data_IF_992146210858
#
_entry.id   IF_992146210858
#
_cell.length_a   1.000
_cell.length_b   1.000
_cell.length_c   1.000
_cell.angle_alpha   90.00
_cell.angle_beta   90.00
_cell.angle_gamma   90.00
#
_symmetry.space_group_name_H-M   'P 1'
#
loop_
_entity.id
_entity.type
_entity.pdbx_description
1 polymer ?
#
# COMPACT_ATOMS: atom_id res chain seq x y z
N UNK A 1 -15.15 -8.97 13.71
CA UNK A 1 -14.60 -8.12 13.01
C UNK A 1 -14.20 -8.24 11.59
N UNK A 2 -14.91 -6.97 11.11
CA UNK A 2 -15.26 -7.52 9.60
C UNK A 2 -14.24 -7.13 8.93
N UNK A 3 -14.04 -8.14 8.03
CA UNK A 3 -13.54 -8.45 6.63
C UNK A 3 -13.64 -7.10 5.67
N UNK A 4 -13.98 -5.79 6.05
CA UNK A 4 -14.61 -4.71 5.26
C UNK A 4 -13.13 -4.00 4.42
N UNK A 5 -13.51 -3.61 3.41
CA UNK A 5 -13.09 -3.21 2.81
C UNK A 5 -12.77 -1.65 2.82
N UNK A 6 -11.65 -1.20 3.23
CA UNK A 6 -11.43 0.30 3.61
C UNK A 6 -11.61 1.18 2.04
N UNK A 7 -11.41 1.05 1.74
CA UNK A 7 -11.72 2.01 0.28
C UNK A 7 -13.32 2.21 -0.27
N UNK A 8 -14.25 0.87 -0.25
CA UNK A 8 -15.30 1.18 -0.39
C UNK A 8 -16.86 0.39 0.26
N UNK A 9 -16.23 0.05 1.48
CA UNK A 9 -17.10 -0.63 2.93
C UNK A 9 -17.71 -1.69 2.72
N UNK A 10 -17.45 -2.39 1.16
CA UNK A 10 -18.26 -4.03 1.06
C UNK A 10 -17.28 -5.07 1.79
N UNK A 11 -17.75 -6.36 1.88
CA UNK A 11 -17.43 -7.47 2.25
C UNK A 11 -15.68 -7.98 1.77
N UNK A 12 -14.83 -7.43 2.49
CA UNK A 12 -13.42 -8.20 1.69
C UNK A 12 -13.09 -9.19 1.68
N UNK A 13 -12.92 -9.84 0.84
CA UNK A 13 -12.14 -11.44 0.31
C UNK A 13 -10.64 -11.68 -0.09
N UNK A 14 -10.20 -10.73 -0.43
CA UNK A 14 -8.85 -10.38 -0.67
C UNK A 14 -8.10 -9.74 0.60
N UNK A 15 -6.54 -10.15 0.73
CA UNK A 15 -5.82 -9.68 1.95
C UNK A 15 -4.72 -9.62 1.02
N UNK A 16 -4.22 -7.38 1.96
CA UNK A 16 -3.56 -6.90 0.84
C UNK A 16 -3.22 -5.98 2.07
N UNK A 17 -1.82 -5.61 2.17
CA UNK A 17 -1.42 -4.69 3.26
C UNK A 17 -2.04 -4.57 4.43
N UNK A 18 -2.30 -5.74 4.98
CA UNK A 18 -2.85 -5.82 6.36
C UNK A 18 -4.38 -5.89 6.33
N UNK A 19 -5.16 -5.50 5.47
CA UNK A 19 -6.65 -5.36 4.98
C UNK A 19 -7.01 -6.07 4.37
N UNK A 20 -8.34 -6.15 3.90
CA UNK A 20 -9.28 -6.75 3.59
C UNK A 20 -10.47 -6.17 2.25
N UNK A 21 -9.58 -6.42 1.24
CA UNK A 21 -10.65 -5.60 0.07
C UNK A 21 -11.11 -6.60 -1.05
N UNK A 22 -12.15 -5.80 -1.15
CA UNK A 22 -13.85 -6.55 -2.18
C UNK A 22 -12.98 -6.86 -3.61
N UNK A 23 -12.19 -6.04 -4.03
CA UNK A 23 -11.33 -6.60 -5.45
C UNK A 23 -9.82 -5.50 -5.83
N UNK A 24 -9.35 -6.30 -6.87
CA UNK A 24 -8.15 -5.64 -6.46
C UNK A 24 -8.19 -4.02 -7.19
N UNK A 25 -9.11 -3.38 -7.56
CA UNK A 25 -9.29 -1.95 -7.98
C UNK A 25 -8.90 -1.67 -6.46
N UNK A 26 -9.71 -2.14 -5.34
CA UNK A 26 -9.64 -1.41 -4.38
C UNK A 26 -8.37 -1.16 -3.85
N UNK A 27 -7.74 -2.27 -4.08
CA UNK A 27 -6.04 -2.46 -3.85
C UNK A 27 -5.31 -1.35 -4.40
N UNK A 28 -5.71 -1.33 -5.51
CA UNK A 28 -5.11 -0.22 -6.39
C UNK A 28 -5.20 0.98 -6.37
N UNK A 29 -6.43 1.60 -6.04
CA UNK A 29 -6.96 3.29 -5.13
C UNK A 29 -6.09 2.80 -3.74
N UNK A 30 -6.81 2.06 -3.18
CA UNK A 30 -5.73 2.12 -1.62
C UNK A 30 -4.05 2.49 -1.79
N UNK A 31 -3.34 1.50 -2.88
CA UNK A 31 -1.81 1.88 -3.26
C UNK A 31 -1.64 2.92 -3.58
N UNK A 32 -2.51 3.84 -4.72
CA UNK A 32 -2.60 5.23 -4.71
C UNK A 32 -2.56 6.23 -4.08
N UNK A 33 -3.35 6.29 -3.16
CA UNK A 33 -4.08 7.07 -2.00
C UNK A 33 -3.38 7.25 -0.67
N UNK A 34 -2.42 6.15 -0.32
CA UNK A 34 -1.39 5.78 0.34
C UNK A 34 0.23 5.87 -0.05
N UNK A 35 -0.10 6.63 -1.49
CA UNK A 35 1.55 6.27 -2.19
C UNK A 35 2.51 4.90 -2.25
N UNK A 36 2.04 3.86 -1.95
CA UNK A 36 2.32 2.96 -1.85
C UNK A 36 3.05 2.03 -3.03
N UNK A 37 3.95 2.89 -3.43
CA UNK A 37 4.29 2.39 -5.06
C UNK A 37 4.38 0.55 -4.39
N UNK A 38 4.34 0.32 -5.55
CA UNK A 38 4.69 -1.12 -5.91
C UNK A 38 5.84 -1.11 -6.08
N UNK A 39 6.90 -1.69 -5.16
CA UNK A 39 8.15 -1.77 -5.68
C UNK A 39 8.64 -3.16 -5.74
N UNK A 40 8.17 -3.26 -7.72
CA UNK A 40 9.04 -4.52 -7.92
C UNK A 40 10.45 -3.86 -7.67
N UNK A 41 11.15 -4.47 -6.68
CA UNK A 41 12.46 -4.88 -6.79
C UNK A 41 13.47 -3.75 -7.39
N UNK A 42 13.94 -2.85 -6.58
CA UNK A 42 15.26 -2.26 -6.58
C UNK A 42 15.44 -1.33 -5.75
N UNK A 43 16.24 -2.69 -4.95
CA UNK A 43 17.41 -2.10 -3.82
C UNK A 43 18.10 -1.30 -4.87
N UNK A 44 18.59 -0.23 -5.21
CA UNK A 44 19.31 0.81 -5.34
C UNK A 44 18.85 2.07 -4.92
N UNK A 45 18.05 2.16 -3.64
CA UNK A 45 17.70 3.64 -3.85
C UNK A 45 17.70 3.98 -1.71
N UNK A 46 19.07 2.89 -1.45
CA UNK A 46 18.84 3.69 0.72
C UNK A 46 19.61 4.41 0.20
N UNK A 47 19.12 6.46 -0.54
CA UNK A 47 19.46 7.66 0.72
C UNK A 47 18.86 7.52 1.81
N UNK A 48 19.83 6.93 2.60
CA UNK A 48 19.85 7.74 4.27
C UNK A 48 19.65 9.09 3.65
N UNK A 49 18.98 9.46 4.22
CA UNK A 49 19.40 10.77 5.14
C UNK A 49 20.51 10.43 5.81
N UNK A 50 21.47 11.31 5.35
CA UNK A 50 22.64 12.11 6.23
C UNK A 50 22.86 13.54 5.27
N UNK A 51 22.20 14.18 6.10
CA UNK A 51 22.76 15.91 6.05
C UNK A 51 24.01 15.88 6.80
N UNK A 52 25.11 15.98 5.99
CA UNK A 52 26.13 16.68 7.26
C UNK A 52 26.87 17.57 5.87
N UNK A 53 26.72 19.24 6.32
CA UNK A 53 27.99 19.93 5.99
C UNK A 53 29.38 20.10 6.43
N UNK A 54 30.15 20.64 5.83
CA UNK A 54 31.56 20.76 5.92
C UNK A 54 32.60 19.89 5.67
#
# INVERSE_FOLDING_TARGET
MGKTDPICGEKGTIEAYSHYFCSKECISIYEEKYNIKRERDYITGAKSEKWYRE
#
